data_IF_750939324838
#
_entry.id   IF_750939324838
#
_cell.length_a   1.000
_cell.length_b   1.000
_cell.length_c   1.000
_cell.angle_alpha   90.00
_cell.angle_beta   90.00
_cell.angle_gamma   90.00
#
_symmetry.space_group_name_H-M   'P 1'
#
loop_
_entity.id
_entity.type
_entity.pdbx_description
1 polymer ?
#
# COMPACT_ATOMS: atom_id res chain seq x y z
N UNK A 1 -5.61 4.72 -4.59
CA UNK A 1 -3.90 4.91 -4.51
C UNK A 1 -4.52 5.98 -4.23
N UNK A 2 -3.91 6.64 -2.73
CA UNK A 2 -4.04 7.77 -2.19
C UNK A 2 -2.50 8.48 -2.12
N UNK A 3 -1.73 7.71 -1.97
CA UNK A 3 -0.05 8.19 -2.08
C UNK A 3 0.78 7.19 -2.76
N UNK A 4 1.57 8.02 -3.65
CA UNK A 4 2.87 7.31 -4.21
C UNK A 4 4.15 7.69 -4.20
N UNK A 5 5.34 7.43 -3.70
CA UNK A 5 6.24 7.49 -4.09
C UNK A 5 7.70 7.12 -5.18
N UNK A 6 7.88 7.38 -6.43
CA UNK A 6 8.18 6.97 -7.60
C UNK A 6 9.59 6.78 -6.38
N UNK A 7 10.29 7.76 -6.14
CA UNK A 7 12.03 7.05 -5.43
C UNK A 7 12.07 5.94 -4.45
N UNK A 8 10.86 5.74 -3.72
CA UNK A 8 10.88 4.52 -3.52
C UNK A 8 10.08 3.34 -4.03
N UNK A 9 9.76 3.72 -4.82
CA UNK A 9 8.43 2.59 -5.71
C UNK A 9 7.37 2.39 -4.56
N UNK A 10 7.18 3.28 -3.89
CA UNK A 10 6.11 2.35 -2.56
C UNK A 10 4.79 3.30 -2.80
N UNK A 11 3.24 2.91 -3.29
CA UNK A 11 2.27 2.84 -3.18
C UNK A 11 1.85 2.69 -1.71
N UNK A 12 1.17 3.76 -1.33
CA UNK A 12 0.29 3.61 0.06
C UNK A 12 -1.26 4.01 -0.43
N UNK A 13 -2.14 3.25 0.40
CA UNK A 13 -4.12 3.07 -0.04
C UNK A 13 -4.22 2.98 1.45
N UNK A 14 -5.75 4.18 1.70
CA UNK A 14 -6.12 3.96 2.64
C UNK A 14 -7.32 3.79 2.45
N UNK A 15 -7.32 2.25 3.11
CA UNK A 15 -9.36 1.80 3.19
C UNK A 15 -9.96 2.02 4.10
N UNK A 16 -10.80 2.84 3.28
CA UNK A 16 -12.46 3.61 3.77
C UNK A 16 -13.35 2.68 3.27
N UNK A 17 -13.64 1.56 3.86
CA UNK A 17 -14.67 0.72 3.31
C UNK A 17 -15.30 0.83 2.61
N UNK A 18 -15.19 0.95 1.32
CA UNK A 18 -16.70 0.16 0.53
C UNK A 18 -16.05 -0.17 -0.81
N UNK A 19 -15.55 -1.82 -0.91
CA UNK A 19 -15.27 -2.11 -2.28
C UNK A 19 -15.70 -4.32 -2.29
N UNK A 20 -16.92 -3.70 -1.50
CA UNK A 20 -17.54 -5.44 -1.39
C UNK A 20 -18.49 -5.41 -2.72
N UNK A 21 -17.39 -5.58 -4.11
CA UNK A 21 -17.99 -6.78 -5.44
C UNK A 21 -17.26 -7.49 -5.86
N UNK A 22 -17.15 -8.17 -6.35
CA UNK A 22 -16.34 -9.14 -7.09
C UNK A 22 -15.44 -8.75 -8.29
N UNK A 23 -16.05 -7.72 -9.37
CA UNK A 23 -15.62 -7.10 -10.00
C UNK A 23 -14.37 -5.84 -9.39
N UNK A 24 -14.29 -5.26 -7.91
CA UNK A 24 -13.29 -4.75 -7.51
C UNK A 24 -12.37 -5.97 -6.67
N UNK A 25 -12.30 -6.61 -6.64
CA UNK A 25 -11.14 -7.60 -6.39
C UNK A 25 -10.81 -8.36 -7.63
N UNK A 26 -11.47 -8.11 -8.76
CA UNK A 26 -10.26 -8.95 -10.10
C UNK A 26 -9.76 -7.61 -10.45
N UNK A 27 -10.37 -6.29 -10.18
CA UNK A 27 -9.69 -5.13 -10.65
C UNK A 27 -8.11 -4.80 -9.80
N UNK A 28 -8.28 -5.08 -8.26
CA UNK A 28 -7.71 -5.15 -7.14
C UNK A 28 -6.38 -6.14 -7.38
N UNK A 29 -6.80 -6.66 -7.70
CA UNK A 29 -5.35 -8.18 -7.70
C UNK A 29 -4.91 -7.70 -9.10
N UNK A 30 -5.32 -7.14 -10.57
CA UNK A 30 -4.53 -6.83 -11.60
C UNK A 30 -4.03 -5.59 -11.31
N UNK A 31 -4.10 -4.89 -10.40
CA UNK A 31 -3.71 -3.80 -10.06
C UNK A 31 -2.33 -4.18 -9.44
N UNK A 32 -2.36 -5.08 -8.49
CA UNK A 32 -1.67 -5.53 -7.91
C UNK A 32 -0.68 -6.04 -8.38
N UNK A 33 -0.70 -6.77 -9.43
CA UNK A 33 0.14 -7.47 -10.15
C UNK A 33 0.64 -6.75 -10.99
N UNK A 34 0.50 -5.70 -11.84
CA UNK A 34 0.92 -4.73 -12.59
C UNK A 34 1.97 -3.55 -11.58
N UNK A 35 1.79 -3.20 -10.38
CA UNK A 35 2.59 -2.53 -9.85
C UNK A 35 3.42 -3.14 -9.03
N UNK A 36 3.67 -5.06 -8.46
CA UNK A 36 4.63 -6.22 -8.46
C UNK A 36 5.27 -5.81 -9.74
N UNK A 37 4.66 -6.17 -10.92
CA UNK A 37 5.63 -6.17 -11.87
C UNK A 37 6.77 -5.46 -12.17
N UNK A 38 6.30 -3.61 -11.71
CA UNK A 38 7.04 -2.47 -12.27
C UNK A 38 8.10 -2.29 -10.91
N UNK A 39 8.05 -3.36 -9.83
CA UNK A 39 8.69 -3.49 -8.22
C UNK A 39 8.17 -2.58 -7.72
N UNK A 40 6.86 -2.17 -7.88
CA UNK A 40 5.58 -1.27 -6.83
C UNK A 40 5.80 -1.89 -5.35
N UNK A 41 5.87 -1.67 -4.44
CA UNK A 41 5.73 -2.18 -3.39
C UNK A 41 4.36 -1.17 -2.72
N UNK A 42 3.33 -2.18 -3.05
CA UNK A 42 1.94 -1.47 -2.14
C UNK A 42 1.83 -1.55 -0.51
N UNK A 43 1.60 -1.23 0.48
CA UNK A 43 0.58 -0.99 1.65
C UNK A 43 -0.51 -0.17 1.69
N UNK A 44 -1.75 -1.28 2.07
CA UNK A 44 -2.42 -0.35 2.51
C UNK A 44 -2.97 -0.47 4.07
N UNK A 45 -3.98 0.33 4.42
CA UNK A 45 -3.76 0.29 5.83
C UNK A 45 -5.07 0.90 6.11
N UNK A 46 -5.73 0.25 7.09
CA UNK A 46 -7.62 1.38 7.34
C UNK A 46 -7.89 2.32 8.08
N UNK A 47 -8.47 2.90 7.76
CA UNK A 47 -8.67 4.23 8.52
C UNK A 47 -8.69 3.55 10.39
N UNK A 48 -9.16 2.61 10.80
CA UNK A 48 -9.04 2.09 11.84
C UNK A 48 -8.01 1.85 12.52
N UNK A 49 -6.89 1.47 11.61
CA UNK A 49 -5.30 1.30 11.88
C UNK A 49 -4.54 2.48 12.08
N UNK A 50 -4.61 3.45 10.97
CA UNK A 50 -4.72 4.80 11.69
C UNK A 50 -4.71 5.49 12.30
N UNK A 51 -5.91 5.36 12.78
CA UNK A 51 -6.85 6.09 14.18
C UNK A 51 -6.69 5.42 14.89
N UNK A 52 -6.35 4.16 14.96
CA UNK A 52 -6.07 3.20 16.61
C UNK A 52 -4.81 3.26 16.48
N UNK A 53 -3.47 3.07 15.64
CA UNK A 53 -2.10 3.19 16.22
C UNK A 53 -1.26 3.52 15.05
N UNK A 54 -1.09 4.91 14.86
CA UNK A 54 -0.55 6.21 13.81
C UNK A 54 0.85 5.59 13.74
N UNK A 55 1.59 5.52 15.42
CA UNK A 55 3.11 5.15 15.63
C UNK A 55 3.52 4.20 14.51
N UNK A 56 2.58 2.56 14.94
CA UNK A 56 2.77 1.24 14.58
C UNK A 56 2.68 1.52 12.56
N UNK A 57 1.89 2.67 12.02
CA UNK A 57 1.70 2.27 10.56
C UNK A 57 2.72 3.20 10.13
N UNK A 58 3.15 4.10 11.22
CA UNK A 58 4.93 5.00 10.57
C UNK A 58 5.66 3.86 10.25
N UNK A 59 5.50 3.12 11.22
CA UNK A 59 6.37 2.52 11.85
C UNK A 59 6.59 0.95 10.85
N UNK A 60 5.65 0.73 9.49
CA UNK A 60 5.44 -0.32 8.79
C UNK A 60 5.89 0.11 7.79
N UNK A 61 5.55 1.33 7.17
CA UNK A 61 6.23 2.11 6.30
C UNK A 61 7.75 2.78 5.91
N UNK A 62 8.32 3.07 7.43
CA UNK A 62 9.69 3.30 7.17
C UNK A 62 10.91 2.01 7.14
N UNK A 63 10.05 0.92 7.60
CA UNK A 63 10.53 -0.65 7.50
C UNK A 63 10.25 -0.75 5.73
N UNK A 64 9.08 -0.75 5.37
CA UNK A 64 9.37 -0.99 4.12
C UNK A 64 10.19 -0.18 2.96
N UNK A 65 10.20 1.17 3.40
CA UNK A 65 11.27 1.83 2.76
C UNK A 65 12.46 1.71 2.83
N UNK A 66 13.43 1.14 4.05
CA UNK A 66 14.66 0.78 4.19
C UNK A 66 14.79 -1.11 3.84
N UNK A 67 13.88 -1.85 3.50
CA UNK A 67 13.88 -2.73 2.83
C UNK A 67 14.56 -2.74 1.13
N UNK A 68 14.10 -1.63 0.67
CA UNK A 68 13.68 -1.46 -0.73
C UNK A 68 15.64 -1.13 -0.93
N UNK A 69 16.34 -0.69 -0.60
CA UNK A 69 17.90 -0.29 -0.42
C UNK A 69 18.17 -1.52 -0.58
N UNK A 70 18.79 -2.05 -1.96
CA UNK A 70 19.92 -3.24 -2.22
C UNK A 70 20.93 -2.03 -1.93
N UNK A 71 22.01 -2.82 -1.39
CA UNK A 71 23.51 -2.57 -0.86
C UNK A 71 24.04 -2.44 -2.44
#
# INVERSE_FOLDING_TARGET
MDFYAPSLKLCLELDGRTHDGEAAQAYDAERTRMLAAAGITTMRFSNAEVMGDFPAVCGAIVRACKTGTPH
#
